data_IF_051884167616
#
_entry.id   IF_051884167616
#
_cell.length_a   1.000
_cell.length_b   1.000
_cell.length_c   1.000
_cell.angle_alpha   90.00
_cell.angle_beta   90.00
_cell.angle_gamma   90.00
#
_symmetry.space_group_name_H-M   'P 1'
#
loop_
_entity.id
_entity.type
_entity.pdbx_description
1 polymer ?
#
# COMPACT_ATOMS: atom_id res chain seq x y z
N UNK A 1 11.50 3.98 -21.76
CA UNK A 1 12.01 2.93 -21.08
C UNK A 1 11.45 3.48 -19.83
N UNK A 2 10.19 3.12 -19.39
CA UNK A 2 9.89 3.46 -17.72
C UNK A 2 10.70 3.15 -16.59
N UNK A 3 10.87 4.47 -15.57
CA UNK A 3 11.62 3.99 -14.08
C UNK A 3 11.24 4.18 -13.45
N UNK A 4 11.31 4.11 -12.11
CA UNK A 4 10.24 4.20 -11.13
C UNK A 4 11.24 5.12 -10.10
N UNK A 5 10.73 5.98 -9.06
CA UNK A 5 11.38 6.36 -7.80
C UNK A 5 11.09 6.08 -6.72
N UNK A 6 11.74 5.64 -5.89
CA UNK A 6 11.35 4.65 -4.87
C UNK A 6 11.86 5.25 -3.47
N UNK A 7 11.16 6.09 -2.43
CA UNK A 7 11.75 6.24 -0.93
C UNK A 7 11.59 5.09 -0.49
N UNK A 8 12.60 5.02 0.21
CA UNK A 8 12.85 3.53 1.13
C UNK A 8 12.82 3.54 2.74
N UNK A 9 12.19 2.68 3.49
CA UNK A 9 12.17 2.48 4.92
C UNK A 9 11.57 4.25 5.52
N UNK A 10 9.98 4.02 4.96
CA UNK A 10 9.31 4.83 5.35
C UNK A 10 9.19 5.33 7.04
N UNK A 11 9.62 6.15 7.30
CA UNK A 11 9.56 6.41 8.98
C UNK A 11 10.28 5.40 9.43
N UNK A 12 11.54 5.09 9.13
CA UNK A 12 12.59 4.02 9.26
C UNK A 12 12.35 2.70 9.55
N UNK A 13 11.22 2.25 9.14
CA UNK A 13 10.19 1.08 9.29
C UNK A 13 11.35 0.04 7.68
N UNK A 14 12.27 -0.11 8.37
CA UNK A 14 12.54 -1.09 7.08
C UNK A 14 11.65 -2.14 5.89
N UNK A 15 11.66 -2.00 4.94
CA UNK A 15 10.93 -2.67 3.87
C UNK A 15 9.20 -1.77 3.53
N UNK A 16 9.39 -0.87 4.11
CA UNK A 16 8.27 -0.17 3.71
C UNK A 16 8.64 0.99 2.53
N UNK A 17 7.89 0.78 1.45
CA UNK A 17 8.35 1.98 0.34
C UNK A 17 7.13 2.57 -0.48
N UNK A 18 7.02 3.83 -0.60
CA UNK A 18 6.40 5.12 -1.61
C UNK A 18 7.16 4.93 -2.94
N UNK A 19 6.41 4.63 -4.12
CA UNK A 19 7.23 4.68 -5.55
C UNK A 19 5.71 5.47 -6.18
N UNK A 20 7.01 5.96 -7.03
CA UNK A 20 6.36 6.85 -7.74
C UNK A 20 6.79 6.49 -9.31
N UNK A 21 5.52 6.26 -10.11
CA UNK A 21 5.87 6.01 -11.56
C UNK A 21 6.28 7.78 -12.05
N UNK A 22 7.30 7.16 -13.71
CA UNK A 22 7.38 8.46 -13.96
C UNK A 22 5.97 8.52 -15.25
N UNK A 23 5.75 9.73 -15.13
CA UNK A 23 4.19 9.89 -15.87
C UNK A 23 4.88 10.51 -17.02
N UNK A 24 4.19 10.03 -18.66
CA UNK A 24 4.30 10.56 -19.75
C UNK A 24 3.04 11.11 -20.40
N UNK A 25 2.78 12.51 -19.94
CA UNK A 25 2.09 13.67 -20.65
C UNK A 25 2.07 14.35 -21.80
N UNK A 26 1.21 14.20 -22.92
CA UNK A 26 1.36 14.92 -23.52
C UNK A 26 -0.49 15.86 -23.55
N UNK A 27 -0.69 15.93 -25.09
CA UNK A 27 -1.99 16.89 -25.71
C UNK A 27 -2.70 15.93 -25.35
N UNK A 28 -2.92 14.62 -25.30
CA UNK A 28 -3.63 13.69 -25.13
C UNK A 28 -4.21 12.89 -24.13
N UNK A 29 -3.35 13.25 -22.95
CA UNK A 29 -3.39 12.83 -21.98
C UNK A 29 -2.34 12.58 -21.22
N UNK A 30 -2.06 11.36 -20.27
CA UNK A 30 -0.87 10.49 -20.01
C UNK A 30 -1.12 8.53 -20.15
N UNK A 31 0.30 8.34 -19.90
CA UNK A 31 0.52 6.95 -20.18
C UNK A 31 1.42 6.73 -18.75
N UNK A 32 1.30 5.57 -17.71
CA UNK A 32 2.77 5.21 -17.11
C UNK A 32 2.62 3.46 -17.04
N UNK A 33 3.49 3.29 -16.60
CA UNK A 33 3.60 1.94 -15.89
C UNK A 33 3.57 1.53 -14.95
N UNK A 34 2.79 1.17 -14.37
CA UNK A 34 1.76 0.44 -13.35
C UNK A 34 2.41 -0.41 -12.19
N UNK A 35 3.30 -1.16 -13.03
CA UNK A 35 4.06 -2.50 -12.72
C UNK A 35 4.85 -2.66 -13.74
N UNK A 36 6.02 -2.66 -13.42
CA UNK A 36 7.16 -3.52 -14.30
C UNK A 36 8.28 -4.52 -13.33
N UNK A 37 8.36 -5.87 -13.22
CA UNK A 37 9.00 -6.86 -12.86
C UNK A 37 10.27 -5.87 -12.18
N UNK A 38 10.92 -5.86 -13.65
CA UNK A 38 12.32 -5.68 -13.65
C UNK A 38 13.23 -4.07 -12.89
N UNK A 39 12.33 -3.38 -12.92
CA UNK A 39 12.47 -1.92 -12.39
C UNK A 39 12.04 -2.09 -10.78
N UNK A 40 10.89 -3.17 -10.29
CA UNK A 40 10.65 -2.87 -9.17
C UNK A 40 11.58 -4.18 -8.47
N UNK A 41 12.46 -4.87 -9.14
CA UNK A 41 13.09 -6.12 -8.57
C UNK A 41 14.74 -4.86 -8.31
N UNK A 42 14.57 -4.31 -9.12
CA UNK A 42 15.60 -3.33 -9.04
C UNK A 42 15.89 -2.48 -7.94
N UNK A 43 14.57 -2.16 -7.57
CA UNK A 43 13.91 -1.60 -6.04
C UNK A 43 14.28 -2.40 -5.18
N UNK A 44 14.48 -3.37 -4.90
CA UNK A 44 14.32 -4.28 -4.04
C UNK A 44 12.91 -5.16 -3.38
N UNK A 45 12.12 -5.04 -4.38
CA UNK A 45 10.85 -5.87 -4.17
C UNK A 45 10.56 -7.03 -5.36
N UNK A 46 11.15 -7.32 -5.34
CA UNK A 46 11.91 -9.26 -6.03
C UNK A 46 10.35 -10.49 -5.38
N UNK A 47 9.05 -9.74 -5.69
CA UNK A 47 8.07 -11.03 -5.30
C UNK A 47 7.23 -11.38 -6.40
N UNK A 48 6.08 -12.15 -6.73
CA UNK A 48 5.27 -12.56 -7.45
C UNK A 48 4.42 -12.16 -6.84
N UNK A 49 3.43 -11.29 -7.47
CA UNK A 49 2.10 -11.05 -7.04
C UNK A 49 1.29 -12.12 -7.80
N UNK A 50 0.13 -12.75 -7.33
CA UNK A 50 -0.76 -13.55 -7.81
C UNK A 50 -2.11 -13.23 -8.10
N UNK A 51 -2.76 -11.91 -7.15
CA UNK A 51 -3.59 -11.66 -7.31
C UNK A 51 -4.05 -9.89 -7.66
N UNK A 52 -4.83 -9.79 -7.89
CA UNK A 52 -5.28 -7.98 -8.01
C UNK A 52 -6.75 -8.15 -7.57
N UNK A 53 -6.58 -6.96 -6.55
CA UNK A 53 -7.71 -6.15 -6.33
C UNK A 53 -8.54 -5.31 -6.68
N UNK A 54 -9.69 -4.88 -6.59
CA UNK A 54 -10.27 -3.52 -6.67
C UNK A 54 -11.45 -3.21 -5.83
N UNK A 55 -11.12 -2.18 -5.14
CA UNK A 55 -12.35 -1.48 -4.67
C UNK A 55 -12.98 -0.13 -4.49
N UNK A 56 -14.14 0.17 -4.82
CA UNK A 56 -14.45 1.47 -4.50
C UNK A 56 -15.28 2.14 -3.28
N UNK A 57 -15.27 3.00 -3.27
CA UNK A 57 -16.03 3.41 -1.29
C UNK A 57 -15.37 5.02 -1.60
N UNK A 58 -17.29 5.22 -0.88
CA UNK A 58 -17.87 6.89 -0.30
C UNK A 58 -16.71 7.52 0.75
N UNK A 59 -16.92 8.65 0.96
CA UNK A 59 -15.74 9.50 1.37
C UNK A 59 -16.32 8.64 3.30
N UNK A 60 -15.08 8.88 3.89
CA UNK A 60 -15.44 8.34 5.33
C UNK A 60 -15.17 6.90 5.60
N UNK A 61 -15.07 6.15 4.56
CA UNK A 61 -15.34 4.82 4.55
C UNK A 61 -13.90 4.15 5.45
N UNK A 62 -13.61 3.86 6.23
CA UNK A 62 -12.76 2.97 6.42
C UNK A 62 -12.52 1.73 6.34
N UNK A 63 -11.26 1.19 5.63
CA UNK A 63 -11.18 -0.24 5.74
C UNK A 63 -9.80 -0.66 6.27
N UNK A 64 -9.54 -1.58 7.01
CA UNK A 64 -9.02 -2.32 8.21
C UNK A 64 -8.60 -1.74 9.16
N UNK A 65 -7.59 -1.60 9.89
CA UNK A 65 -6.34 -2.60 10.16
C UNK A 65 -6.38 -4.02 9.41
N UNK A 66 -6.23 -4.64 8.63
CA UNK A 66 -6.28 -5.65 8.58
C UNK A 66 -4.62 -6.80 8.15
N UNK A 67 -4.34 -8.18 8.50
CA UNK A 67 -3.55 -8.41 8.19
C UNK A 67 -3.80 -10.48 8.14
N UNK A 68 -3.26 -10.88 7.28
CA UNK A 68 -3.33 -12.29 7.08
C UNK A 68 -1.83 -12.64 8.29
N UNK A 69 -2.64 -14.20 9.17
CA UNK A 69 -1.62 -14.70 9.75
C UNK A 69 -1.04 -16.10 9.73
N UNK A 70 -1.64 -16.84 8.69
CA UNK A 70 -0.82 -17.82 8.27
C UNK A 70 -0.67 -17.82 6.60
N UNK A 71 -0.90 -16.90 6.40
CA UNK A 71 -0.60 -16.83 4.73
C UNK A 71 -0.33 -15.32 4.63
N UNK A 72 0.54 -14.62 5.62
CA UNK A 72 0.71 -13.01 5.30
C UNK A 72 0.99 -12.29 3.96
N UNK A 73 0.26 -11.41 3.21
CA UNK A 73 0.94 -10.47 1.94
C UNK A 73 1.80 -9.54 2.08
N UNK A 74 2.54 -9.50 0.97
CA UNK A 74 3.04 -8.38 0.56
C UNK A 74 1.86 -7.70 -0.40
N UNK A 75 1.77 -6.33 -0.43
CA UNK A 75 0.92 -5.72 -1.10
C UNK A 75 1.76 -4.18 -1.84
N UNK A 76 1.15 -4.22 -3.15
CA UNK A 76 1.57 -2.95 -3.81
C UNK A 76 -0.04 -2.31 -3.87
N UNK A 77 -0.24 -1.06 -3.13
CA UNK A 77 -1.41 -0.58 -3.70
C UNK A 77 -1.25 1.20 -4.16
N UNK A 78 -2.34 1.23 -5.27
CA UNK A 78 -2.47 2.52 -5.50
C UNK A 78 -4.04 2.99 -5.73
N UNK A 79 -3.94 4.06 -6.05
CA UNK A 79 -5.16 5.11 -5.98
C UNK A 79 -5.50 5.21 -7.20
N UNK A 80 -6.66 4.68 -8.12
CA UNK A 80 -6.55 5.27 -9.31
C UNK A 80 -7.69 6.41 -9.29
N UNK A 81 -8.79 6.36 -8.61
CA UNK A 81 -9.51 7.73 -8.34
C UNK A 81 -9.89 8.21 -6.98
N UNK A 82 -9.71 9.06 -6.98
CA UNK A 82 -9.95 9.92 -5.77
C UNK A 82 -8.64 9.92 -4.52
N UNK A 83 -8.68 10.14 -3.47
CA UNK A 83 -7.77 10.09 -2.31
C UNK A 83 -8.04 9.52 -1.31
N UNK A 84 -7.13 9.01 -0.54
CA UNK A 84 -7.10 7.88 0.60
C UNK A 84 -6.09 8.33 1.24
N UNK A 85 -6.26 8.10 2.69
CA UNK A 85 -4.67 8.06 3.26
C UNK A 85 -4.69 6.86 3.83
N UNK A 86 -3.70 5.88 3.47
CA UNK A 86 -3.13 4.96 3.93
C UNK A 86 -2.26 4.79 4.82
N UNK A 87 -2.18 3.64 5.68
CA UNK A 87 -1.57 3.18 6.59
C UNK A 87 -1.13 1.97 7.03
N UNK A 88 0.17 1.70 7.12
CA UNK A 88 0.63 0.72 7.57
C UNK A 88 1.69 0.31 9.16
N UNK A 89 1.27 -0.79 9.61
CA UNK A 89 1.72 -0.76 11.30
C UNK A 89 2.36 -2.41 10.84
N UNK A 90 2.99 -1.93 11.39
CA UNK A 90 4.45 -2.68 11.79
C UNK A 90 4.11 -4.32 12.70
N UNK A 91 4.14 -4.81 12.21
CA UNK A 91 4.02 -6.53 13.46
C UNK A 91 4.69 -7.46 13.06
N UNK A 92 6.05 -7.30 12.71
CA UNK A 92 6.74 -8.22 12.39
C UNK A 92 7.75 -8.51 14.04
N UNK A 93 7.41 -9.77 14.40
CA UNK A 93 7.99 -10.64 15.54
C UNK A 93 9.75 -10.01 15.75
N UNK A 94 9.72 -9.38 16.94
CA UNK A 94 11.67 -9.54 16.63
C UNK A 94 12.08 -8.05 15.98
N UNK A 95 11.24 -7.10 15.33
CA UNK A 95 11.67 -6.14 14.89
C UNK A 95 11.86 -4.87 15.59
N UNK A 96 12.67 -4.38 15.14
CA UNK A 96 13.38 -2.85 16.03
C UNK A 96 11.90 -1.65 15.96
N UNK A 97 11.25 -1.99 14.53
CA UNK A 97 10.26 -0.90 14.91
C UNK A 97 8.32 -1.53 15.12
N UNK A 98 8.76 -2.83 15.67
CA UNK A 98 7.45 -2.89 16.04
C UNK A 98 6.61 -2.15 16.63
N UNK A 99 5.01 -2.55 16.05
CA UNK A 99 3.90 -1.18 16.78
C UNK A 99 4.02 0.13 16.02
N UNK A 100 5.22 0.42 14.87
CA UNK A 100 5.64 1.85 14.55
C UNK A 100 4.55 1.15 13.50
N UNK A 101 4.41 2.96 12.80
CA UNK A 101 3.54 2.80 11.70
C UNK A 101 3.92 4.10 10.81
N UNK A 102 3.38 3.94 9.45
CA UNK A 102 3.30 5.13 8.69
C UNK A 102 2.56 5.27 7.89
N UNK A 103 2.27 6.58 7.49
CA UNK A 103 1.08 6.74 6.88
C UNK A 103 1.21 7.81 5.59
N UNK A 104 0.80 7.59 4.39
CA UNK A 104 0.78 8.01 3.16
C UNK A 104 -0.53 8.19 2.09
N UNK A 105 -0.25 9.84 1.89
CA UNK A 105 -1.35 10.09 1.43
C UNK A 105 -1.58 9.60 -0.20
N UNK A 106 -2.73 8.54 -1.34
CA UNK A 106 -2.44 8.36 -2.10
C UNK A 106 -3.70 8.64 -2.74
N UNK A 107 -3.36 9.42 -4.22
CA UNK A 107 -4.44 9.77 -4.92
C UNK A 107 -4.38 9.66 -6.59
N UNK A 108 -5.29 9.99 -7.41
CA UNK A 108 -5.29 10.03 -8.65
C UNK A 108 -3.97 11.26 -9.27
N UNK A 109 -4.10 11.86 -8.19
CA UNK A 109 -3.04 13.26 -8.74
C UNK A 109 -2.07 12.86 -8.54
N UNK A 110 -1.28 12.56 -7.56
CA UNK A 110 -0.20 12.04 -6.94
C UNK A 110 0.85 10.90 -7.46
N UNK A 111 -0.14 9.67 -8.16
CA UNK A 111 -0.51 8.84 -8.57
C UNK A 111 0.76 7.79 -8.10
N UNK A 112 1.21 7.88 -6.45
CA UNK A 112 1.95 7.13 -5.93
C UNK A 112 1.51 6.24 -5.51
N UNK A 113 2.37 4.89 -5.16
CA UNK A 113 2.12 3.93 -4.92
C UNK A 113 2.78 3.39 -3.22
N UNK A 114 2.49 2.78 -2.93
CA UNK A 114 3.09 2.28 -1.36
C UNK A 114 3.04 0.54 -1.00
N UNK A 115 4.29 0.26 -1.13
CA UNK A 115 4.53 -1.37 -0.99
C UNK A 115 4.70 -1.16 0.58
N UNK A 116 3.98 -2.13 1.12
CA UNK A 116 3.60 -2.95 2.19
C UNK A 116 4.02 -4.48 2.34
N UNK A 117 5.13 -5.00 2.72
CA UNK A 117 6.02 -6.31 3.33
C UNK A 117 4.94 -7.10 4.00
N UNK A 118 5.11 -7.96 4.12
CA UNK A 118 4.31 -9.70 4.94
C UNK A 118 4.77 -8.87 6.31
N UNK A 119 3.96 -9.16 7.10
CA UNK A 119 4.29 -8.79 8.80
C UNK A 119 3.44 -7.37 8.89
N UNK A 120 2.56 -6.69 8.21
CA UNK A 120 1.96 -5.09 8.28
C UNK A 120 0.83 -5.62 8.80
N UNK A 121 -0.16 -4.90 9.47
CA UNK A 121 -1.49 -4.44 9.22
C UNK A 121 -1.57 -3.63 8.58
N UNK A 122 -2.10 -3.60 7.72
CA UNK A 122 -2.86 -2.32 6.35
C UNK A 122 -4.39 -2.20 6.35
N UNK A 123 -4.78 -0.63 6.37
CA UNK A 123 -5.82 -0.05 6.11
C UNK A 123 -5.69 1.53 5.70
N UNK A 124 -6.82 1.71 4.89
CA UNK A 124 -7.27 3.17 4.35
C UNK A 124 -8.40 3.79 4.98
N UNK A 125 -8.38 5.33 5.02
CA UNK A 125 -9.72 6.15 4.70
C UNK A 125 -9.85 6.55 3.95
N UNK A 126 -10.97 6.94 3.46
CA UNK A 126 -11.26 7.70 2.05
C UNK A 126 -11.54 9.22 2.67
N UNK A 127 -10.88 9.95 2.01
CA UNK A 127 -10.32 11.91 1.88
C UNK A 127 -11.62 12.06 0.31
N UNK A 128 -11.70 11.71 0.49
CA UNK A 128 -12.16 12.56 -1.14
C UNK A 128 -14.08 11.76 -1.53
N UNK A 129 -14.78 12.74 -2.21
CA UNK A 129 -16.31 11.81 -2.28
C UNK A 129 -16.41 10.67 -2.45
N UNK A 130 -15.02 10.15 -3.26
CA UNK A 130 -15.11 8.92 -3.65
C UNK A 130 -13.97 7.95 -3.84
N UNK A 131 -13.64 7.30 -3.72
CA UNK A 131 -11.99 6.43 -4.31
C UNK A 131 -11.91 5.04 -4.98
N UNK A 132 -11.56 4.92 -5.99
CA UNK A 132 -11.21 3.72 -6.62
C UNK A 132 -9.91 3.21 -5.98
N UNK A 133 -9.65 2.24 -5.30
CA UNK A 133 -8.30 1.46 -4.94
C UNK A 133 -8.22 0.29 -5.93
N UNK A 134 -6.74 -0.26 -5.64
CA UNK A 134 -6.12 -1.20 -6.27
C UNK A 134 -5.21 -2.11 -5.75
N UNK A 135 -4.94 -3.07 -5.50
CA UNK A 135 -3.80 -3.88 -5.13
C UNK A 135 -3.38 -4.78 -5.32
N UNK A 136 -2.02 -5.43 -5.36
CA UNK A 136 -1.75 -6.42 -5.83
C UNK A 136 -0.69 -7.45 -4.38
N UNK A 137 -1.36 -8.34 -4.61
CA UNK A 137 -1.02 -9.12 -3.53
C UNK A 137 0.06 -10.60 -3.95
N UNK A 138 1.00 -10.87 -3.00
CA UNK A 138 1.98 -12.39 -3.19
C UNK A 138 1.09 -13.32 -2.76
N UNK A 139 0.29 -13.54 -2.02
CA UNK A 139 -0.77 -14.65 -1.60
C UNK A 139 -2.27 -14.17 -1.46
N UNK A 140 -2.68 -15.57 -1.94
CA UNK A 140 -4.63 -15.15 -1.92
C UNK A 140 -5.02 -15.05 -0.80
N UNK A 141 -6.28 -14.52 -1.06
CA UNK A 141 -6.71 -13.75 0.17
C UNK A 141 -7.56 -15.23 0.81
N UNK A 142 -7.53 -15.34 1.68
CA UNK A 142 -7.60 -16.43 3.15
C UNK A 142 -9.01 -15.68 3.94
N UNK A 143 -10.32 -15.65 3.88
CA UNK A 143 -11.18 -15.03 4.81
C UNK A 143 -10.95 -15.52 6.18
N UNK A 144 -10.68 -16.90 6.25
CA UNK A 144 -10.39 -17.44 7.75
C UNK A 144 -9.30 -17.38 8.34
N UNK A 145 -8.24 -16.76 7.23
CA UNK A 145 -6.69 -16.62 8.03
C UNK A 145 -6.74 -14.84 8.41
N UNK A 146 -7.54 -13.82 8.61
CA UNK A 146 -7.59 -12.82 8.50
C UNK A 146 -7.70 -12.31 9.89
N UNK A 147 -6.59 -11.27 10.71
CA UNK A 147 -6.91 -10.56 11.96
C UNK A 147 -6.85 -8.97 11.70
N UNK A 148 -7.08 -8.08 12.65
CA UNK A 148 -7.46 -7.21 12.60
C UNK A 148 -6.92 -6.55 13.54
N UNK A 149 -6.76 -4.74 13.96
CA UNK A 149 -6.38 -4.22 14.98
C UNK A 149 -7.60 -3.14 14.92
N UNK A 150 -7.83 -2.41 15.84
CA UNK A 150 -8.35 -1.02 16.20
C UNK A 150 -7.36 -0.04 15.68
N UNK A 151 -7.90 0.82 14.86
CA UNK A 151 -7.02 1.82 13.95
C UNK A 151 -7.01 2.66 15.22
N UNK A 152 -7.58 3.00 16.23
CA UNK A 152 -7.54 3.64 17.81
C UNK A 152 -6.78 3.44 18.68
N UNK A 153 -6.22 1.96 18.22
CA UNK A 153 -5.51 1.70 19.43
C UNK A 153 -4.48 2.73 19.91
N UNK A 154 -4.52 2.98 21.33
CA UNK A 154 -3.40 4.41 21.83
C UNK A 154 -2.50 3.68 22.12
N UNK A 155 -1.76 2.35 21.72
CA UNK A 155 -0.42 1.59 21.86
C UNK A 155 0.38 2.31 20.57
N UNK A 156 -0.77 2.04 19.55
CA UNK A 156 -0.26 1.93 18.11
C UNK A 156 0.02 3.79 17.87
N UNK A 157 -1.47 4.76 18.16
CA UNK A 157 -0.96 5.83 17.74
C UNK A 157 -1.28 6.40 16.84
N UNK A 158 -2.07 6.03 15.61
CA UNK A 158 -2.30 6.33 14.78
C UNK A 158 -2.91 7.76 14.47
N UNK A 159 -2.94 8.62 13.39
CA UNK A 159 -3.77 9.52 13.99
C UNK A 159 -4.22 9.93 12.60
#
# INVERSE_FOLDING_TARGET
MSKITVTENCNGIKGLKVIEPTVFGDARGYFMETYNYNDFKEAGIDCTFVQDNQSASKKGVLRGLHFQISFPQDKLVRVIRGEVYDVAVDLREGSDTFGKWFGVRLSEDNKKQFFIPKGFAHGFVVLSNYAEFCYKVTDFYHPNDEGGLLWKDPEIGVD
#
